data_IF_653192165255
#
_entry.id   IF_653192165255
#
_cell.length_a   1.000
_cell.length_b   1.000
_cell.length_c   1.000
_cell.angle_alpha   90.00
_cell.angle_beta   90.00
_cell.angle_gamma   90.00
#
_symmetry.space_group_name_H-M   'P 1'
#
loop_
_entity.id
_entity.type
_entity.pdbx_description
1 polymer ?
#
# COMPACT_ATOMS: atom_id res chain seq x y z
N UNK A 1 21.40 3.61 19.92
CA UNK A 1 22.37 3.36 18.36
C UNK A 1 21.63 2.71 17.57
N UNK A 2 21.15 3.35 16.29
CA UNK A 2 20.62 2.64 15.47
C UNK A 2 21.33 2.05 14.45
N UNK A 3 21.16 0.93 14.12
CA UNK A 3 21.86 -0.06 13.57
C UNK A 3 21.38 0.44 12.01
N UNK A 4 22.42 0.85 11.18
CA UNK A 4 21.87 1.07 9.95
C UNK A 4 22.95 1.22 8.95
N UNK A 5 23.33 -0.48 9.41
CA UNK A 5 24.15 -1.60 8.33
C UNK A 5 23.82 -2.19 7.26
N UNK A 6 24.17 -1.94 6.10
CA UNK A 6 23.80 -3.17 5.04
C UNK A 6 22.56 -2.06 4.29
N UNK A 7 21.66 -3.34 3.94
CA UNK A 7 20.47 -2.77 3.16
C UNK A 7 19.63 -1.40 4.10
N UNK A 8 19.75 -1.06 4.96
CA UNK A 8 18.82 -0.24 5.90
C UNK A 8 19.38 1.26 5.75
N UNK A 9 20.55 1.33 5.15
CA UNK A 9 21.40 2.27 5.08
C UNK A 9 21.22 2.89 4.18
N UNK A 10 20.68 2.59 3.14
CA UNK A 10 19.88 3.64 1.95
C UNK A 10 18.68 3.07 1.71
N UNK A 11 18.23 2.44 2.63
CA UNK A 11 16.42 1.46 2.30
C UNK A 11 15.84 2.30 3.85
N UNK A 12 14.75 2.24 3.91
CA UNK A 12 13.55 2.52 5.28
C UNK A 12 12.44 1.18 4.69
N UNK A 13 11.64 0.45 5.71
CA UNK A 13 10.40 -0.21 5.48
C UNK A 13 9.62 0.81 4.97
N UNK A 14 9.04 0.48 4.07
CA UNK A 14 7.63 1.41 3.86
C UNK A 14 6.39 1.42 4.88
N UNK A 15 6.63 2.17 5.47
CA UNK A 15 5.25 2.00 6.40
C UNK A 15 3.79 2.97 5.46
N UNK A 16 3.07 2.10 5.60
CA UNK A 16 1.70 2.36 4.99
C UNK A 16 0.58 3.47 6.00
N UNK A 17 -0.19 3.81 5.81
CA UNK A 17 -1.31 4.70 6.73
C UNK A 17 -2.25 4.08 5.84
N UNK A 18 -3.01 2.72 6.47
CA UNK A 18 -4.46 2.06 6.13
C UNK A 18 -5.29 3.03 6.47
N UNK A 19 -6.53 3.28 5.61
CA UNK A 19 -7.42 3.74 6.23
C UNK A 19 -8.67 2.68 6.81
N UNK A 20 -9.05 2.67 8.51
CA UNK A 20 -9.51 2.35 9.21
C UNK A 20 -11.08 2.36 9.15
N UNK A 21 -11.13 2.41 10.13
CA UNK A 21 -13.16 2.36 10.05
C UNK A 21 -13.71 4.21 9.52
N UNK A 22 -14.34 4.39 8.51
CA UNK A 22 -15.02 5.54 8.39
C UNK A 22 -16.53 5.06 9.16
N UNK A 23 -16.95 5.89 10.18
CA UNK A 23 -18.25 5.71 10.58
C UNK A 23 -18.71 6.47 9.55
N UNK A 24 -20.44 5.94 9.25
CA UNK A 24 -21.01 6.91 8.29
C UNK A 24 -21.61 8.59 9.14
N UNK A 25 -21.77 8.48 10.73
CA UNK A 25 -22.20 9.72 10.95
C UNK A 25 -22.09 9.21 12.59
N UNK A 26 -22.33 10.09 13.85
CA UNK A 26 -21.83 10.03 14.70
C UNK A 26 -23.54 8.68 15.78
N UNK A 27 -24.34 8.71 14.60
CA UNK A 27 -25.44 8.01 15.22
C UNK A 27 -25.32 6.29 14.15
N UNK A 28 -24.85 6.36 13.25
CA UNK A 28 -24.87 6.15 11.89
C UNK A 28 -25.18 5.04 11.45
N UNK A 29 -25.49 5.32 9.86
CA UNK A 29 -26.49 3.72 9.56
C UNK A 29 -25.43 2.81 9.03
N UNK A 30 -25.87 1.51 9.78
CA UNK A 30 -24.65 0.77 9.87
C UNK A 30 -24.44 -0.10 8.33
N UNK A 31 -25.07 0.16 7.82
CA UNK A 31 -25.10 -0.03 6.23
C UNK A 31 -24.64 0.99 4.94
N UNK A 32 -23.58 1.81 5.72
CA UNK A 32 -23.10 3.08 5.10
C UNK A 32 -21.96 3.28 6.14
N UNK A 33 -21.06 2.50 6.61
CA UNK A 33 -19.86 2.08 7.53
C UNK A 33 -18.94 1.69 6.61
N UNK A 34 -17.40 2.66 6.48
CA UNK A 34 -16.81 1.95 5.65
C UNK A 34 -15.68 0.87 6.75
N UNK A 35 -14.84 0.04 6.55
CA UNK A 35 -13.96 -0.27 7.36
C UNK A 35 -12.81 -0.78 6.52
N UNK A 36 -11.72 -1.26 6.89
CA UNK A 36 -10.25 -1.71 6.11
C UNK A 36 -10.37 -2.52 4.68
N UNK A 37 -11.31 -3.58 5.14
CA UNK A 37 -11.33 -4.16 4.04
C UNK A 37 -12.67 -3.40 2.55
N UNK A 38 -12.47 -2.12 2.92
CA UNK A 38 -13.28 -1.60 1.81
C UNK A 38 -11.81 -0.46 0.93
N UNK A 39 -11.35 -0.52 1.31
CA UNK A 39 -9.65 0.13 1.07
C UNK A 39 -8.67 -1.04 0.73
N UNK A 40 -8.96 -2.34 1.19
CA UNK A 40 -8.03 -3.31 0.46
C UNK A 40 -8.22 -4.14 -0.72
N UNK A 41 -7.62 -4.52 -1.68
CA UNK A 41 -8.06 -4.47 -2.82
C UNK A 41 -7.41 -5.61 -3.36
N UNK A 42 -8.98 -6.48 -4.05
CA UNK A 42 -8.72 -7.67 -4.45
C UNK A 42 -8.97 -7.45 -6.28
N UNK A 43 -7.79 -8.35 -6.62
CA UNK A 43 -8.21 -8.42 -8.56
C UNK A 43 -9.39 -9.23 -8.48
N UNK A 44 -9.92 -8.85 -9.27
CA UNK A 44 -11.21 -9.41 -10.45
C UNK A 44 -10.62 -10.63 -11.00
N UNK A 45 -10.88 -11.85 -10.52
CA UNK A 45 -10.41 -13.07 -11.27
C UNK A 45 -11.37 -14.35 -10.91
N UNK A 46 -10.89 -15.09 -11.86
CA UNK A 46 -11.88 -16.10 -11.53
C UNK A 46 -10.95 -17.42 -10.38
N UNK A 47 -9.56 -17.24 -10.49
CA UNK A 47 -9.29 -18.16 -9.97
C UNK A 47 -8.26 -17.47 -8.37
N UNK A 48 -8.71 -17.00 -7.65
CA UNK A 48 -8.89 -16.57 -5.72
C UNK A 48 -7.93 -17.45 -4.93
N UNK A 49 -7.57 -18.13 -5.79
CA UNK A 49 -6.07 -19.20 -4.82
C UNK A 49 -4.66 -19.22 -5.29
N UNK A 50 -4.48 -17.99 -5.68
CA UNK A 50 -3.10 -18.09 -6.41
C UNK A 50 -2.39 -16.39 -5.81
N UNK A 51 -1.21 -16.10 -5.73
CA UNK A 51 -0.52 -15.15 -6.08
C UNK A 51 -0.92 -14.42 -7.02
N UNK A 52 -1.58 -13.37 -7.14
CA UNK A 52 -2.05 -12.07 -8.32
C UNK A 52 -0.78 -11.59 -8.82
N UNK A 53 0.11 -12.17 -9.74
CA UNK A 53 1.42 -12.00 -10.25
C UNK A 53 0.62 -11.37 -11.51
N UNK A 54 0.65 -9.85 -11.79
CA UNK A 54 0.67 -8.99 -13.19
C UNK A 54 1.86 -8.93 -14.14
N UNK A 55 1.44 -9.38 -14.92
CA UNK A 55 2.92 -9.53 -16.12
C UNK A 55 3.13 -7.79 -16.86
N UNK A 56 2.10 -6.74 -16.41
CA UNK A 56 1.89 -5.77 -17.24
C UNK A 56 1.26 -5.56 -18.67
N UNK A 57 0.84 -6.57 -19.35
CA UNK A 57 0.17 -7.07 -20.49
C UNK A 57 -0.98 -6.64 -20.75
N UNK A 58 -1.79 -6.41 -19.69
CA UNK A 58 -3.38 -6.45 -19.43
C UNK A 58 -3.96 -5.34 -18.27
N UNK A 59 -4.73 -4.79 -18.39
CA UNK A 59 -5.33 -3.69 -17.19
C UNK A 59 -5.95 -4.64 -16.54
N UNK A 60 -5.46 -4.60 -15.20
CA UNK A 60 -5.86 -5.45 -13.90
C UNK A 60 -6.79 -4.71 -13.01
N UNK A 61 -8.28 -5.15 -12.85
CA UNK A 61 -9.03 -4.72 -12.39
C UNK A 61 -9.31 -5.20 -10.70
N UNK A 62 -9.70 -4.18 -9.81
CA UNK A 62 -10.01 -4.38 -8.64
C UNK A 62 -11.28 -3.69 -7.87
N UNK A 63 -11.29 -4.68 -7.12
CA UNK A 63 -12.54 -4.70 -6.30
C UNK A 63 -12.43 -4.36 -4.68
N UNK A 64 -13.16 -4.08 -3.74
CA UNK A 64 -12.55 -4.07 -2.37
C UNK A 64 -12.80 -5.50 -1.71
N UNK A 65 -11.87 -5.84 -0.74
CA UNK A 65 -11.96 -7.58 -0.66
C UNK A 65 -13.21 -7.93 0.50
N UNK A 66 -13.77 -6.10 0.83
CA UNK A 66 -15.01 -6.52 1.60
C UNK A 66 -16.43 -7.02 0.87
N UNK A 67 -17.04 -8.22 1.53
CA UNK A 67 -18.18 -8.81 1.38
C UNK A 67 -19.51 -8.18 1.02
N UNK A 68 -19.71 -6.94 1.72
CA UNK A 68 -20.62 -5.95 1.71
C UNK A 68 -21.10 -5.23 0.61
N UNK A 69 -21.97 -5.54 0.40
CA UNK A 69 -22.92 -4.74 -0.55
C UNK A 69 -23.48 -2.92 -0.08
N UNK A 70 -22.64 -2.36 0.10
CA UNK A 70 -23.08 -0.92 0.59
C UNK A 70 -23.34 -0.04 -0.38
N UNK A 71 -23.35 -0.33 -1.82
CA UNK A 71 -23.05 0.73 -2.80
C UNK A 71 -24.32 1.82 -2.95
N UNK A 72 -25.32 1.26 -2.85
CA UNK A 72 -26.76 2.12 -2.55
C UNK A 72 -26.86 3.69 -1.18
N UNK A 73 -26.01 2.90 -0.53
CA UNK A 73 -26.53 3.66 0.69
C UNK A 73 -25.01 4.56 1.01
N UNK A 74 -24.07 4.35 0.39
CA UNK A 74 -22.79 5.00 0.23
C UNK A 74 -22.85 6.35 -1.01
N UNK A 75 -23.96 5.74 -1.98
CA UNK A 75 -23.91 6.84 -3.13
C UNK A 75 -25.33 8.07 -2.35
N UNK A 76 -26.10 7.25 -1.63
CA UNK A 76 -26.80 8.46 -1.08
C UNK A 76 -26.47 9.31 0.24
N UNK A 77 -25.70 8.89 0.49
CA UNK A 77 -24.84 10.16 1.82
C UNK A 77 -23.85 10.77 1.33
N UNK A 78 -23.19 10.12 -0.14
CA UNK A 78 -21.96 10.95 -0.61
C UNK A 78 -22.79 12.28 -1.92
N UNK A 79 -24.26 11.48 -2.01
CA UNK A 79 -24.72 12.32 -3.45
C UNK A 79 -24.22 11.93 -4.52
N UNK A 80 -23.54 10.61 -5.00
CA UNK A 80 -23.12 10.24 -5.83
C UNK A 80 -21.50 10.62 -6.20
N UNK A 81 -21.35 11.12 -4.89
CA UNK A 81 -19.78 11.26 -5.60
C UNK A 81 -18.68 10.07 -5.08
N UNK A 82 -17.82 9.55 -6.10
CA UNK A 82 -16.58 8.57 -5.66
C UNK A 82 -16.38 8.89 -4.27
N UNK A 83 -15.58 7.32 -3.59
CA UNK A 83 -15.05 7.62 -2.80
C UNK A 83 -13.91 8.28 -2.84
N UNK A 84 -12.54 8.89 -1.90
CA UNK A 84 -11.55 9.36 -1.93
C UNK A 84 -11.09 8.33 -1.94
N UNK A 85 -9.93 7.66 -2.77
CA UNK A 85 -8.80 6.79 -2.75
C UNK A 85 -7.92 7.05 -2.59
N UNK A 86 -7.36 6.25 -1.70
CA UNK A 86 -6.00 6.10 -0.72
C UNK A 86 -4.72 6.04 -1.96
N UNK A 87 -3.42 7.05 -2.37
CA UNK A 87 -3.06 6.88 -3.23
C UNK A 87 -2.10 5.79 -3.07
N UNK A 88 -1.76 5.07 -2.49
CA UNK A 88 -0.85 3.93 -2.29
C UNK A 88 -1.49 3.32 -1.15
N UNK A 89 -1.70 1.50 -1.65
CA UNK A 89 -2.40 0.79 -0.73
C UNK A 89 -1.98 -0.29 -1.10
N UNK A 90 -1.61 -2.22 -0.57
CA UNK A 90 -1.81 -2.90 -0.45
C UNK A 90 -2.63 -3.46 -1.15
N UNK A 91 -2.65 -4.21 -2.13
CA UNK A 91 -3.76 -5.29 -2.33
C UNK A 91 -3.85 -6.88 -2.15
N UNK A 92 -4.96 -7.83 -2.31
CA UNK A 92 -4.84 -9.17 -1.55
C UNK A 92 -3.24 -9.98 -2.33
N UNK A 93 -2.63 -10.20 -1.28
CA UNK A 93 -1.29 -10.75 -1.71
C UNK A 93 0.03 -9.62 -0.93
N UNK A 94 1.23 -10.48 -0.77
CA UNK A 94 1.92 -10.15 -0.27
C UNK A 94 2.84 -9.57 -1.12
N UNK A 95 3.09 -9.17 -2.15
CA UNK A 95 3.87 -8.14 -3.47
C UNK A 95 2.98 -7.81 -4.35
N UNK A 96 1.96 -7.49 -4.12
CA UNK A 96 1.63 -5.97 -4.97
C UNK A 96 1.33 -4.95 -4.31
N UNK A 97 1.50 -3.91 -4.93
CA UNK A 97 1.26 -2.08 -4.57
C UNK A 97 0.40 -1.60 -5.33
N UNK A 98 -0.96 -1.16 -5.05
CA UNK A 98 -1.49 -0.07 -6.04
C UNK A 98 -1.08 1.06 -5.79
N UNK A 99 -0.64 2.35 -6.73
CA UNK A 99 -0.05 3.04 -6.94
C UNK A 99 -0.65 3.95 -7.50
N UNK A 100 -1.12 5.43 -7.49
CA UNK A 100 -1.47 6.86 -8.00
C UNK A 100 -0.77 6.65 -9.90
N UNK A 101 -1.07 7.23 -10.74
CA UNK A 101 -0.46 7.25 -11.79
C UNK A 101 0.78 8.21 -11.45
N UNK A 102 0.62 9.20 -10.91
CA UNK A 102 1.85 10.32 -10.49
C UNK A 102 2.79 9.30 -9.73
N UNK A 103 2.35 9.11 -8.45
CA UNK A 103 3.48 8.08 -7.89
C UNK A 103 4.33 7.42 -8.65
N UNK A 104 3.38 6.43 -9.19
CA UNK A 104 4.02 5.52 -10.21
C UNK A 104 4.79 5.92 -11.40
N UNK A 105 4.92 7.39 -12.00
CA UNK A 105 5.52 7.90 -12.84
C UNK A 105 6.93 7.85 -12.43
N UNK A 106 7.01 8.25 -11.10
CA UNK A 106 8.40 8.28 -10.54
C UNK A 106 9.50 7.34 -10.32
N UNK A 107 8.89 6.20 -10.55
CA UNK A 107 9.32 4.76 -10.16
C UNK A 107 10.13 4.21 -11.93
N UNK A 108 11.08 3.94 -11.68
CA UNK A 108 11.88 3.47 -12.77
C UNK A 108 12.55 1.74 -12.10
N UNK A 109 12.37 1.01 -13.24
CA UNK A 109 13.16 -0.64 -12.59
C UNK A 109 14.24 -1.06 -14.12
N UNK A 110 15.15 -1.52 -13.15
CA UNK A 110 15.36 -2.60 -13.76
C UNK A 110 15.11 -3.65 -13.98
N UNK A 111 15.03 -3.96 -15.03
CA UNK A 111 14.35 -5.55 -15.70
C UNK A 111 15.32 -6.84 -14.63
N UNK A 112 16.15 -6.53 -14.28
CA UNK A 112 16.95 -7.55 -13.27
C UNK A 112 15.81 -7.82 -11.79
N UNK A 113 15.12 -6.96 -11.50
CA UNK A 113 14.10 -6.71 -10.75
C UNK A 113 12.99 -7.40 -10.36
N UNK A 114 12.58 -8.28 -11.61
CA UNK A 114 11.83 -8.36 -11.19
C UNK A 114 10.18 -7.96 -11.07
N UNK A 115 10.36 -6.58 -11.18
CA UNK A 115 9.09 -5.69 -10.70
C UNK A 115 8.20 -5.48 -12.43
N UNK A 116 6.76 -5.19 -12.15
CA UNK A 116 6.18 -4.92 -13.45
C UNK A 116 4.99 -3.67 -13.00
N UNK A 117 4.73 -3.16 -14.45
CA UNK A 117 3.28 -2.11 -13.98
C UNK A 117 2.84 -2.41 -14.43
N UNK A 118 1.84 -2.68 -13.95
CA UNK A 118 -0.04 -3.02 -15.01
C UNK A 118 -0.94 -1.88 -14.61
N UNK A 119 -1.13 -1.15 -15.67
CA UNK A 119 -2.17 -0.36 -15.92
C UNK A 119 -3.43 -1.19 -14.89
N UNK A 120 -4.05 -0.45 -14.02
CA UNK A 120 -4.97 -0.47 -13.03
C UNK A 120 -6.82 -0.06 -12.87
N UNK A 121 -7.70 -0.63 -12.80
CA UNK A 121 -9.06 -0.50 -12.75
C UNK A 121 -9.25 -0.50 -11.06
N UNK A 122 -9.51 0.57 -10.90
CA UNK A 122 -10.20 0.13 -8.80
C UNK A 122 -11.71 0.49 -9.01
N UNK A 123 -12.76 -0.53 -8.42
CA UNK A 123 -13.71 0.26 -8.36
C UNK A 123 -13.84 0.14 -6.68
N UNK A 124 -14.66 1.49 -6.15
CA UNK A 124 -14.34 1.74 -4.84
C UNK A 124 -15.63 1.36 -4.32
N UNK A 125 -15.74 1.17 -2.86
CA UNK A 125 -17.20 0.50 -2.04
C UNK A 125 -18.45 0.91 -2.44
N UNK A 126 -18.25 2.19 -3.06
CA UNK A 126 -19.53 3.14 -3.25
C UNK A 126 -20.02 2.36 -5.14
N UNK A 127 -19.20 1.67 -5.90
CA UNK A 127 -19.10 1.29 -7.49
C UNK A 127 -18.81 1.79 -8.05
N UNK A 128 -17.92 3.03 -7.68
CA UNK A 128 -17.53 3.90 -8.77
C UNK A 128 -16.05 3.25 -9.51
N UNK A 129 -15.48 3.19 -10.64
CA UNK A 129 -14.73 3.64 -11.11
C UNK A 129 -13.39 4.30 -11.55
N UNK A 130 -12.42 4.19 -11.23
CA UNK A 130 -11.08 4.91 -11.03
C UNK A 130 -9.90 4.21 -11.86
N UNK A 131 -9.83 5.35 -12.62
CA UNK A 131 -8.47 4.58 -13.76
C UNK A 131 -6.94 5.17 -13.52
N UNK A 132 -7.03 5.99 -12.44
CA UNK A 132 -5.78 6.16 -12.39
C UNK A 132 -4.72 6.13 -11.64
N UNK A 133 -4.47 4.59 -11.66
CA UNK A 133 -3.65 3.73 -10.87
C UNK A 133 -3.09 2.68 -11.58
N UNK A 134 -2.01 2.06 -10.95
CA UNK A 134 -1.36 1.39 -11.50
C UNK A 134 -0.79 0.22 -10.64
N UNK A 135 -1.23 -1.07 -10.65
CA UNK A 135 -0.62 -1.93 -9.75
C UNK A 135 1.54 -2.12 -10.39
N UNK A 136 1.83 -2.34 -9.30
CA UNK A 136 3.28 -2.86 -9.31
C UNK A 136 2.92 -4.52 -8.53
N UNK A 137 3.64 -5.12 -9.47
CA UNK A 137 3.84 -6.81 -8.30
C UNK A 137 5.18 -6.88 -8.88
N UNK A 138 6.07 -7.67 -7.60
CA UNK A 138 7.26 -8.11 -7.20
C UNK A 138 7.54 -9.63 -7.35
N UNK A 139 8.10 -10.12 -8.89
CA UNK A 139 7.96 -11.39 -8.64
C UNK A 139 9.17 -12.08 -8.49
N UNK A 140 10.08 -11.03 -8.12
CA UNK A 140 11.94 -12.11 -7.69
C UNK A 140 11.95 -11.41 -6.13
N UNK A 141 10.88 -11.46 -5.49
CA UNK A 141 11.39 -11.06 -4.11
C UNK A 141 12.17 -11.77 -3.27
N UNK A 142 13.60 -11.13 -2.64
CA UNK A 142 14.37 -11.69 -2.26
C UNK A 142 14.74 -11.95 -0.67
N UNK A 143 15.14 -12.74 -0.34
CA UNK A 143 15.47 -12.70 1.11
C UNK A 143 16.56 -11.72 1.46
N UNK A 144 16.89 -10.89 2.41
CA UNK A 144 17.89 -9.85 3.14
C UNK A 144 19.32 -10.26 2.33
N UNK A 145 19.56 -11.10 3.02
CA UNK A 145 21.09 -12.07 2.78
C UNK A 145 21.46 -11.77 1.13
N UNK A 146 20.85 -11.86 0.21
CA UNK A 146 21.04 -11.76 -1.05
C UNK A 146 21.25 -9.67 -1.67
N UNK A 147 20.63 -9.35 -1.12
CA UNK A 147 20.09 -7.66 -1.51
C UNK A 147 21.59 -7.12 -2.11
N UNK A 148 22.65 -7.00 -1.18
CA UNK A 148 23.99 -6.10 -1.93
C UNK A 148 24.56 -7.09 -3.17
N UNK A 149 24.32 -8.63 -3.05
CA UNK A 149 25.30 -9.38 -3.95
C UNK A 149 23.95 -9.13 -5.92
N UNK A 150 23.04 -9.16 -5.17
CA UNK A 150 21.91 -8.86 -6.49
C UNK A 150 22.01 -7.23 -6.77
N UNK A 151 22.01 -6.00 -5.90
CA UNK A 151 21.60 -4.93 -6.74
C UNK A 151 23.57 -4.28 -6.76
N UNK A 152 23.99 -4.81 -6.44
CA UNK A 152 25.51 -3.86 -6.62
C UNK A 152 25.73 -3.32 -7.88
N UNK A 153 25.47 -3.83 -9.06
CA UNK A 153 25.48 -3.25 -10.48
C UNK A 153 24.00 -3.06 -10.81
N UNK A 154 22.91 -2.28 -9.76
CA UNK A 154 21.77 -1.55 -10.39
C UNK A 154 22.22 -0.29 -9.48
N UNK A 155 21.39 0.76 -10.45
CA UNK A 155 21.45 2.40 -10.09
C UNK A 155 21.21 2.26 -9.19
N UNK A 156 20.48 3.26 -8.22
CA UNK A 156 19.75 3.15 -7.25
C UNK A 156 18.21 3.98 -7.31
N UNK A 157 18.55 5.05 -8.57
CA UNK A 157 17.67 5.25 -9.52
C UNK A 157 16.35 4.41 -10.27
N UNK A 158 17.19 2.84 -9.98
CA UNK A 158 16.40 1.94 -10.96
C UNK A 158 16.11 0.89 -9.51
N UNK A 159 15.88 1.17 -8.47
CA UNK A 159 15.61 0.05 -7.67
C UNK A 159 14.88 1.09 -5.75
N UNK A 160 14.02 1.91 -6.42
CA UNK A 160 13.55 3.39 -5.44
C UNK A 160 12.41 2.55 -4.84
N UNK A 161 11.96 1.37 -4.96
CA UNK A 161 11.34 0.50 -4.26
C UNK A 161 11.71 -0.92 -5.09
N UNK A 162 11.59 -1.64 -3.52
CA UNK A 162 11.99 -3.88 -3.63
C UNK A 162 11.27 -3.99 -2.41
N UNK A 163 10.95 -5.71 -2.77
CA UNK A 163 10.10 -6.24 -1.61
C UNK A 163 11.14 -7.54 -1.43
N UNK A 164 11.77 -7.28 0.13
CA UNK A 164 12.41 -8.20 0.30
C UNK A 164 11.48 -9.67 1.34
N UNK A 165 11.75 -10.43 1.49
CA UNK A 165 11.51 -11.80 2.79
C UNK A 165 12.27 -11.21 4.01
N UNK A 166 11.40 -11.05 4.79
CA UNK A 166 12.32 -10.58 6.12
C UNK A 166 12.41 -12.39 7.18
N UNK A 167 11.55 -13.23 6.79
CA UNK A 167 11.69 -14.20 7.41
C UNK A 167 10.34 -15.30 6.42
N UNK A 168 10.53 -16.79 6.57
CA UNK A 168 9.81 -17.55 6.29
C UNK A 168 8.09 -17.09 5.86
N UNK A 169 7.55 -16.39 6.99
CA UNK A 169 6.31 -15.73 6.95
C UNK A 169 6.08 -14.25 6.65
N UNK A 170 6.98 -13.80 6.78
CA UNK A 170 6.71 -11.72 6.32
C UNK A 170 7.76 -11.51 5.54
N UNK A 171 7.15 -10.63 4.92
CA UNK A 171 7.94 -9.61 3.32
C UNK A 171 7.71 -8.64 4.02
N UNK A 172 8.53 -7.36 3.54
CA UNK A 172 8.31 -6.11 3.79
C UNK A 172 8.86 -5.81 2.30
N UNK A 173 7.83 -4.32 2.03
CA UNK A 173 8.44 -3.35 0.88
C UNK A 173 9.30 -2.19 1.77
N UNK A 174 10.55 -2.36 1.29
CA UNK A 174 11.58 -1.16 1.20
C UNK A 174 11.31 0.06 0.40
N UNK A 175 11.52 1.19 0.51
CA UNK A 175 11.92 2.43 0.18
C UNK A 175 12.88 3.24 0.26
N UNK A 176 13.96 3.72 -1.33
CA UNK A 176 15.17 4.25 -0.69
C UNK A 176 14.87 5.78 -0.46
N UNK A 177 15.40 5.87 0.54
CA UNK A 177 15.29 7.24 1.36
C UNK A 177 14.89 8.38 0.45
N UNK A 178 15.67 8.38 -1.36
CA UNK A 178 15.50 9.38 -1.82
C UNK A 178 14.09 9.58 -2.37
N UNK A 179 13.29 8.52 -2.66
CA UNK A 179 11.98 8.54 -3.09
C UNK A 179 11.10 8.91 -1.81
N UNK A 180 11.27 8.28 -0.74
CA UNK A 180 10.55 9.20 0.62
C UNK A 180 10.70 10.10 1.30
N UNK A 181 11.66 11.08 1.02
CA UNK A 181 11.75 12.61 1.07
C UNK A 181 11.05 13.18 -0.01
N UNK A 182 10.83 12.57 -1.20
CA UNK A 182 10.49 13.09 -2.48
C UNK A 182 8.52 13.01 -2.32
N UNK A 183 8.37 12.05 -1.44
CA UNK A 183 6.82 11.72 -1.35
C UNK A 183 6.61 12.60 -0.13
N UNK A 184 7.38 12.66 1.07
CA UNK A 184 6.82 13.45 1.93
C UNK A 184 7.02 15.38 1.42
N UNK A 185 7.53 15.26 0.51
CA UNK A 185 8.02 16.96 -0.05
C UNK A 185 6.23 16.88 -0.46
N UNK A 186 5.83 16.13 -1.27
CA UNK A 186 4.63 16.00 -1.83
C UNK A 186 3.23 15.87 -1.02
N UNK A 187 3.60 15.75 -0.35
CA UNK A 187 2.54 15.37 0.97
C UNK A 187 1.98 14.07 0.75
N UNK A 188 2.28 13.29 0.21
CA UNK A 188 1.57 12.09 0.37
C UNK A 188 1.49 10.94 1.80
N UNK A 189 0.16 11.21 1.89
CA UNK A 189 -0.86 11.28 2.78
C UNK A 189 -0.65 9.79 3.84
N UNK A 190 -0.68 8.48 2.70
CA UNK A 190 -0.69 7.16 3.08
C UNK A 190 0.68 6.78 3.30
N UNK A 191 1.75 7.57 3.70
CA UNK A 191 2.87 7.16 4.34
C UNK A 191 3.25 7.51 5.34
N UNK A 192 3.45 6.63 6.16
CA UNK A 192 4.04 6.72 7.75
C UNK A 192 5.75 7.37 7.46
N UNK A 193 5.91 8.35 7.43
CA UNK A 193 7.41 8.68 7.83
C UNK A 193 8.13 8.74 9.14
N UNK A 194 7.92 8.77 9.84
CA UNK A 194 8.17 8.50 11.49
C UNK A 194 7.88 7.07 12.02
N UNK A 195 9.19 6.70 10.95
CA UNK A 195 9.64 5.12 11.26
C UNK A 195 10.07 4.99 13.01
N UNK A 196 9.25 4.17 13.95
CA UNK A 196 9.95 3.77 15.02
C UNK A 196 11.37 3.10 14.64
N UNK A 197 12.70 3.49 16.03
CA UNK A 197 13.73 3.39 16.31
C UNK A 197 13.61 1.28 16.06
N UNK A 198 12.69 0.42 16.09
CA UNK A 198 12.96 -0.67 16.32
C UNK A 198 12.71 -0.99 14.80
N UNK A 199 12.13 -0.68 14.04
CA UNK A 199 12.07 -0.95 12.83
C UNK A 199 12.96 -0.14 11.76
N UNK A 200 14.27 0.39 12.30
CA UNK A 200 15.32 1.16 11.56
C UNK A 200 15.97 -0.11 11.70
N UNK A 201 16.19 -1.05 12.25
CA UNK A 201 17.09 -1.94 12.08
C UNK A 201 16.68 -3.37 11.91
N UNK A 202 17.26 -4.19 10.88
CA UNK A 202 16.68 -5.33 10.27
C UNK A 202 16.32 -6.59 10.89
N UNK A 203 17.69 -6.79 11.64
CA UNK A 203 17.70 -7.44 13.00
C UNK A 203 16.55 -7.20 13.50
N UNK A 204 15.65 -6.14 14.17
CA UNK A 204 14.59 -6.23 14.41
C UNK A 204 13.27 -6.48 13.83
N UNK A 205 13.15 -6.17 12.75
CA UNK A 205 12.18 -6.41 11.32
C UNK A 205 12.24 -8.27 12.04
N UNK A 206 13.13 -8.38 11.55
CA UNK A 206 13.34 -9.86 10.95
C UNK A 206 13.04 -11.15 12.17
N UNK A 207 12.74 -10.00 13.60
CA UNK A 207 12.87 -11.03 14.82
C UNK A 207 11.17 -10.69 15.18
N UNK A 208 10.63 -10.08 14.47
CA UNK A 208 9.15 -9.92 14.67
C UNK A 208 8.09 -11.44 13.93
N UNK A 209 7.85 -11.89 13.76
CA UNK A 209 6.76 -13.23 13.90
C UNK A 209 6.07 -13.02 12.77
N UNK A 210 5.35 -11.52 12.83
CA UNK A 210 4.46 -11.02 11.96
C UNK A 210 5.20 -9.34 12.05
N UNK A 211 5.24 -8.81 10.41
CA UNK A 211 5.64 -6.98 10.91
C UNK A 211 4.33 -7.05 9.75
N UNK A 212 3.86 -5.69 9.82
CA UNK A 212 2.78 -5.55 8.68
C UNK A 212 3.17 -4.47 8.16
N UNK A 213 3.84 -3.29 8.77
CA UNK A 213 4.69 -2.35 7.77
C UNK A 213 3.19 -1.27 7.44
N UNK A 214 2.09 -1.50 8.46
CA UNK A 214 1.41 -0.53 8.94
C UNK A 214 0.61 0.21 9.72
N UNK A 215 0.40 1.23 9.81
CA UNK A 215 -0.37 1.73 10.73
C UNK A 215 -2.18 2.26 10.65
N UNK A 216 -3.06 2.15 11.31
CA UNK A 216 -4.43 2.71 10.76
C UNK A 216 -4.78 4.00 11.41
N UNK A 217 -5.31 4.98 9.93
CA UNK A 217 -5.94 5.90 10.08
C UNK A 217 -8.00 5.84 10.34
N UNK A 218 -8.45 6.11 11.70
CA UNK A 218 -9.67 5.90 11.13
C UNK A 218 -10.55 7.44 11.11
N UNK A 219 -11.58 7.30 10.65
CA UNK A 219 -12.66 8.70 10.73
C UNK A 219 -14.00 8.26 11.57
N UNK A 220 -13.96 9.80 12.37
CA UNK A 220 -15.58 9.52 12.71
C UNK A 220 -16.88 9.78 11.63
N UNK A 221 -16.53 10.32 10.51
CA UNK A 221 -17.67 10.39 10.03
C UNK A 221 -17.09 10.58 8.05
N UNK A 222 -18.08 10.44 7.74
CA UNK A 222 -17.44 10.15 5.92
C UNK A 222 -17.38 11.70 5.59
N UNK A 223 -18.03 12.66 5.50
CA UNK A 223 -17.62 13.78 5.20
C UNK A 223 -15.64 14.56 5.62
N UNK A 224 -15.12 14.10 6.82
CA UNK A 224 -13.98 14.32 7.35
C UNK A 224 -13.03 13.11 6.61
N UNK A 225 -13.26 11.92 6.35
CA UNK A 225 -12.66 10.99 5.09
C UNK A 225 -12.56 11.64 3.84
N UNK A 226 -13.75 12.64 3.15
CA UNK A 226 -13.94 12.72 1.88
C UNK A 226 -13.00 13.83 1.65
N UNK A 227 -12.64 14.98 2.87
CA UNK A 227 -11.85 15.82 2.93
C UNK A 227 -10.33 15.64 3.72
N UNK A 228 -10.55 14.23 4.04
CA UNK A 228 -9.12 14.17 4.81
C UNK A 228 -8.86 15.01 5.95
N UNK A 229 -9.70 14.98 6.78
CA UNK A 229 -9.58 15.88 8.11
C UNK A 229 -9.77 14.99 9.21
N UNK A 230 -9.32 15.62 10.84
CA UNK A 230 -9.97 15.13 11.68
C UNK A 230 -9.34 13.39 12.10
N UNK A 231 -8.50 13.00 10.98
CA UNK A 231 -8.54 11.21 11.11
C UNK A 231 -7.79 10.99 12.31
N UNK A 232 -7.74 9.63 13.23
CA UNK A 232 -7.27 9.35 14.21
C UNK A 232 -6.23 8.06 13.88
N UNK A 233 -4.51 8.86 13.92
CA UNK A 233 -3.79 7.39 13.99
C UNK A 233 -3.70 6.73 15.14
N UNK A 234 -4.15 5.34 15.10
CA UNK A 234 -3.53 4.66 16.47
C UNK A 234 -2.25 4.04 16.00
N UNK A 235 -1.44 5.01 17.05
CA UNK A 235 0.30 4.61 16.95
C UNK A 235 0.55 3.42 17.51
N UNK A 236 -0.26 2.13 17.96
CA UNK A 236 0.14 1.22 18.48
C UNK A 236 0.57 -0.02 17.27
N UNK A 237 2.07 0.74 17.19
CA UNK A 237 2.78 -0.83 16.02
C UNK A 237 4.09 -1.20 16.61
#
# INVERSE_FOLDING_TARGET
MIDMQGILSEYLPLQLIHVGDVYADKDGDPDAWLNEYDFSWQPISDNRSHPHLFLGEEVVCFEPESDQDKAENLNRRTGGQPLRMPKISTCSGRYTLLLDNELAAELEFSDKLGITFSAAEVRDAAGHLHTDFTALSFHKVLFHHRFETRFRHIPSAQRLLVCIELNQSSSTFLIHQSLLERWQQKGVEEVNYDIAPEHQSLKKLMEKDHYWGYCTRWFTNLDDFQQNRHGHIDDQV
#
